data_IF_568790650391
#
_entry.id   IF_568790650391
#
_cell.length_a   1.000
_cell.length_b   1.000
_cell.length_c   1.000
_cell.angle_alpha   90.00
_cell.angle_beta   90.00
_cell.angle_gamma   90.00
#
_symmetry.space_group_name_H-M   'P 1'
#
loop_
_entity.id
_entity.type
_entity.pdbx_description
1 polymer ?
#
# COMPACT_ATOMS: atom_id res chain seq x y z
N UNK A 1 12.89 -8.52 -7.39
CA UNK A 1 12.21 -7.18 -7.55
C UNK A 1 12.53 -6.47 -9.29
N UNK A 2 11.73 -7.09 -10.13
CA UNK A 2 12.17 -7.04 -11.30
C UNK A 2 10.83 -5.89 -12.01
N UNK A 3 10.92 -4.62 -12.29
CA UNK A 3 9.93 -3.82 -12.22
C UNK A 3 10.34 -1.64 -12.37
N UNK A 4 9.96 -1.50 -12.94
CA UNK A 4 9.78 0.03 -12.75
C UNK A 4 9.78 0.69 -11.39
N UNK A 5 8.82 0.09 -11.06
CA UNK A 5 8.45 0.33 -9.34
C UNK A 5 8.87 -1.21 -8.41
N UNK A 6 9.15 -0.63 -7.20
CA UNK A 6 9.11 -2.36 -6.11
C UNK A 6 8.01 -2.68 -5.66
N UNK A 7 7.24 -2.05 -6.29
CA UNK A 7 5.88 -3.20 -6.26
C UNK A 7 6.17 -4.87 -7.04
N UNK A 8 5.25 -5.69 -6.20
CA UNK A 8 5.24 -6.79 -6.99
C UNK A 8 3.78 -7.19 -8.03
N UNK A 9 4.47 -6.71 -8.95
CA UNK A 9 3.22 -6.72 -9.79
C UNK A 9 2.98 -8.42 -9.89
N UNK A 10 3.81 -9.15 -10.47
CA UNK A 10 3.77 -10.54 -10.41
C UNK A 10 3.00 -11.05 -9.68
N UNK A 11 2.38 -11.23 -8.34
CA UNK A 11 1.72 -11.63 -7.24
C UNK A 11 0.25 -11.71 -7.71
N UNK A 12 0.18 -10.40 -8.46
CA UNK A 12 -1.57 -10.30 -9.05
C UNK A 12 -1.82 -11.43 -10.33
N UNK A 13 -2.61 -12.43 -9.67
CA UNK A 13 -3.55 -13.17 -10.11
C UNK A 13 -4.60 -13.17 -10.60
N UNK A 14 -5.24 -14.09 -11.08
CA UNK A 14 -6.92 -14.55 -11.23
C UNK A 14 -7.35 -14.84 -9.86
N UNK A 15 -6.60 -15.12 -9.11
CA UNK A 15 -7.03 -15.14 -7.55
C UNK A 15 -7.32 -13.98 -6.56
N UNK A 16 -6.46 -12.84 -7.16
CA UNK A 16 -6.12 -11.71 -6.30
C UNK A 16 -6.78 -10.67 -7.18
N UNK A 17 -7.13 -10.94 -8.52
CA UNK A 17 -7.97 -9.81 -9.20
C UNK A 17 -9.71 -10.14 -9.56
N UNK A 18 -10.13 -9.30 -10.15
CA UNK A 18 -11.93 -9.05 -10.31
C UNK A 18 -11.88 -8.18 -11.17
N UNK A 19 -12.71 -8.43 -12.15
CA UNK A 19 -13.99 -7.55 -12.82
C UNK A 19 -14.61 -6.82 -12.16
N UNK A 20 -15.37 -5.49 -11.54
CA UNK A 20 -15.99 -4.73 -11.07
C UNK A 20 -17.03 -4.59 -12.45
N UNK A 21 -18.64 -4.73 -12.26
CA UNK A 21 -19.33 -4.34 -13.20
C UNK A 21 -20.02 -2.27 -12.97
N UNK A 22 -19.54 -2.14 -12.01
CA UNK A 22 -20.19 -0.24 -11.59
C UNK A 22 -19.32 0.26 -11.05
N UNK A 23 -18.45 -0.27 -10.07
CA UNK A 23 -17.65 0.45 -8.82
C UNK A 23 -16.31 1.48 -9.76
N UNK A 24 -16.34 0.69 -10.83
CA UNK A 24 -14.77 0.99 -11.44
C UNK A 24 -15.27 1.21 -12.96
N UNK A 25 -15.14 2.25 -13.60
CA UNK A 25 -14.98 2.53 -14.82
C UNK A 25 -14.07 2.78 -15.72
N UNK A 26 -13.37 2.63 -16.77
CA UNK A 26 -12.18 2.83 -17.75
C UNK A 26 -12.46 4.62 -18.10
N UNK A 27 -11.14 5.22 -17.84
CA UNK A 27 -11.20 7.07 -18.24
C UNK A 27 -10.33 6.72 -19.01
N UNK A 28 -10.35 8.47 -19.83
CA UNK A 28 -9.03 8.91 -21.26
C UNK A 28 -9.92 8.66 -22.66
N UNK A 29 -9.21 9.17 -23.53
CA UNK A 29 -9.30 9.54 -24.46
C UNK A 29 -9.77 8.65 -25.61
N UNK A 30 -9.38 7.33 -25.15
CA UNK A 30 -10.36 6.00 -26.24
C UNK A 30 -10.71 5.51 -25.62
N UNK A 31 -12.08 5.90 -25.17
CA UNK A 31 -12.99 4.75 -25.09
C UNK A 31 -14.47 4.85 -26.14
N UNK A 32 -14.02 4.21 -27.19
CA UNK A 32 -15.47 3.73 -28.30
C UNK A 32 -16.73 4.10 -27.23
N UNK A 33 -17.95 4.40 -27.54
CA UNK A 33 -19.19 4.69 -26.73
C UNK A 33 -19.70 2.91 -26.13
N UNK A 34 -19.28 1.99 -26.73
CA UNK A 34 -19.38 0.53 -26.58
C UNK A 34 -18.23 -0.18 -24.82
N UNK A 35 -16.91 0.45 -25.37
CA UNK A 35 -16.09 0.35 -24.37
C UNK A 35 -16.03 1.39 -23.59
N UNK A 36 -16.26 2.62 -22.98
CA UNK A 36 -16.67 3.42 -22.24
C UNK A 36 -17.41 2.51 -21.37
N UNK A 37 -18.41 1.97 -22.03
CA UNK A 37 -20.10 1.00 -20.78
C UNK A 37 -19.34 -0.50 -20.76
N UNK A 38 -18.35 -0.56 -20.72
CA UNK A 38 -18.05 -2.34 -20.82
C UNK A 38 -16.83 -2.59 -19.92
N UNK A 39 -17.14 -2.46 -18.66
CA UNK A 39 -15.93 -2.96 -17.85
C UNK A 39 -14.66 -4.84 -18.10
N UNK A 40 -15.33 -5.13 -19.64
CA UNK A 40 -14.62 -6.52 -19.67
C UNK A 40 -13.32 -6.84 -19.64
N UNK A 41 -12.58 -5.22 -20.20
CA UNK A 41 -11.03 -5.66 -20.46
C UNK A 41 -10.69 -4.83 -18.87
N UNK A 42 -11.40 -4.22 -18.00
CA UNK A 42 -10.99 -3.83 -16.73
C UNK A 42 -10.60 -4.70 -15.02
N UNK A 43 -9.86 -4.42 -14.93
CA UNK A 43 -9.29 -5.64 -13.69
C UNK A 43 -8.73 -5.01 -12.79
N UNK A 44 -9.38 -4.68 -11.31
CA UNK A 44 -8.95 -4.40 -9.91
C UNK A 44 -8.06 -5.49 -9.31
N UNK A 45 -6.96 -5.38 -8.95
CA UNK A 45 -6.57 -6.13 -7.66
C UNK A 45 -6.04 -5.03 -6.68
N UNK A 46 -5.85 -5.73 -5.08
CA UNK A 46 -5.06 -5.07 -4.16
C UNK A 46 -4.44 -6.12 -3.47
N UNK A 47 -3.05 -5.80 -2.58
CA UNK A 47 -1.96 -6.20 -2.25
C UNK A 47 -1.82 -5.59 -1.29
N UNK A 48 -2.56 -6.22 -0.09
CA UNK A 48 -2.70 -4.78 1.27
C UNK A 48 -1.52 -5.16 1.65
N UNK A 49 -0.47 -6.07 1.66
CA UNK A 49 0.87 -6.43 2.44
C UNK A 49 1.96 -5.33 1.81
N UNK A 50 1.75 -4.88 0.48
CA UNK A 50 2.47 -4.15 0.39
C UNK A 50 2.29 -2.62 0.67
N UNK A 51 3.05 -2.40 1.80
CA UNK A 51 3.20 -0.86 2.01
C UNK A 51 4.27 -0.39 1.26
N UNK A 52 3.50 1.23 0.72
CA UNK A 52 4.99 1.83 0.20
C UNK A 52 5.97 2.44 1.09
N UNK A 53 7.08 1.63 0.33
CA UNK A 53 8.29 1.79 0.45
C UNK A 53 8.97 2.88 -0.15
N UNK A 54 10.45 3.04 0.85
CA UNK A 54 11.71 3.85 -0.12
C UNK A 54 11.71 2.84 -2.04
N UNK A 55 11.66 1.72 -1.70
CA UNK A 55 12.00 1.14 -2.87
C UNK A 55 11.00 1.20 -4.06
N UNK A 56 9.55 1.83 -3.55
CA UNK A 56 8.57 2.59 -4.52
C UNK A 56 8.71 3.88 -4.84
N UNK A 57 9.57 5.03 -3.63
CA UNK A 57 9.75 6.28 -3.79
C UNK A 57 10.97 6.51 -4.67
N UNK A 58 11.99 5.91 -4.68
CA UNK A 58 13.13 5.71 -5.35
C UNK A 58 12.84 6.41 -7.29
N UNK A 59 12.31 4.90 -7.57
CA UNK A 59 11.99 5.18 -8.45
C UNK A 59 10.51 5.57 -8.98
N UNK A 60 9.71 5.85 -8.27
CA UNK A 60 8.95 7.02 -8.39
C UNK A 60 9.65 8.60 -8.61
N UNK A 61 10.00 8.93 -8.09
CA UNK A 61 10.95 10.25 -8.22
C UNK A 61 11.48 10.31 -9.34
N UNK A 62 12.17 9.13 -10.20
CA UNK A 62 12.93 9.21 -10.98
C UNK A 62 12.30 9.46 -12.54
N UNK A 63 10.86 9.47 -11.97
CA UNK A 63 10.00 9.69 -13.43
C UNK A 63 9.49 10.93 -13.48
N UNK A 64 10.11 11.99 -12.19
CA UNK A 64 9.51 13.60 -12.44
C UNK A 64 11.01 13.89 -13.65
N UNK A 65 10.48 14.93 -14.41
CA UNK A 65 11.44 15.63 -15.43
C UNK A 65 12.74 15.75 -14.76
N UNK A 66 12.87 16.41 -13.98
CA UNK A 66 13.98 17.01 -13.18
C UNK A 66 14.51 15.70 -11.22
N UNK A 67 13.79 15.29 -11.39
CA UNK A 67 13.90 14.03 -10.53
C UNK A 67 13.93 14.70 -9.30
N UNK A 68 14.71 14.84 -8.35
CA UNK A 68 14.82 15.35 -7.33
C UNK A 68 16.06 16.72 -7.25
N UNK A 69 16.27 16.83 -8.58
CA UNK A 69 17.56 18.20 -8.94
C UNK A 69 17.30 19.19 -8.79
N UNK A 70 16.13 19.45 -9.23
CA UNK A 70 15.70 20.86 -9.36
C UNK A 70 14.07 20.84 -9.34
N UNK A 71 12.83 22.11 -9.17
CA UNK A 71 11.84 21.96 -9.08
C UNK A 71 11.06 21.59 -7.75
N UNK A 72 10.11 21.01 -7.57
CA UNK A 72 9.29 20.56 -6.23
C UNK A 72 9.94 18.93 -6.05
N UNK A 73 10.52 18.70 -6.84
CA UNK A 73 11.42 17.67 -6.67
C UNK A 73 12.39 17.41 -5.85
N UNK A 74 12.78 18.25 -5.27
CA UNK A 74 13.92 18.95 -4.55
C UNK A 74 13.49 18.50 -3.21
N UNK A 75 12.25 19.21 -2.70
CA UNK A 75 11.65 19.06 -1.37
C UNK A 75 11.30 17.40 -0.80
N UNK A 76 11.54 16.28 -1.94
CA UNK A 76 11.47 15.17 -1.88
C UNK A 76 12.34 14.37 -1.13
N UNK A 77 12.62 14.62 0.45
CA UNK A 77 13.22 13.64 1.11
C UNK A 77 12.56 12.77 1.67
N UNK A 78 12.82 11.04 1.41
CA UNK A 78 12.43 10.16 1.96
C UNK A 78 11.85 9.92 3.60
N UNK A 79 13.29 10.45 4.44
CA UNK A 79 12.79 10.42 5.78
C UNK A 79 12.08 11.26 6.48
N UNK A 80 11.41 12.80 5.32
CA UNK A 80 10.16 13.61 6.16
C UNK A 80 9.15 13.04 5.51
N UNK A 81 8.95 12.49 4.13
CA UNK A 81 7.58 11.54 3.66
C UNK A 81 6.79 10.22 4.97
N UNK A 82 8.27 9.61 5.09
CA UNK A 82 7.35 8.72 6.30
C UNK A 82 7.63 8.79 7.54
N UNK A 83 7.94 9.61 7.89
CA UNK A 83 7.56 10.30 9.21
C UNK A 83 6.18 11.46 9.78
N UNK A 84 5.63 11.51 8.31
CA UNK A 84 4.14 11.97 8.24
C UNK A 84 3.18 10.56 8.41
N UNK A 85 1.76 11.59 9.21
CA UNK A 85 1.06 10.52 9.29
C UNK A 85 -0.24 9.43 8.58
N UNK A 86 0.15 10.26 7.44
CA UNK A 86 -0.30 9.66 5.51
C UNK A 86 0.48 9.76 4.78
N UNK A 87 1.09 8.89 4.39
CA UNK A 87 1.29 9.03 2.71
C UNK A 87 0.89 8.16 1.73
N UNK A 88 0.58 8.82 0.95
CA UNK A 88 0.39 7.81 -1.08
C UNK A 88 0.63 8.23 -1.65
N UNK A 89 1.57 7.32 -3.00
CA UNK A 89 2.11 7.27 -4.14
C UNK A 89 1.01 6.80 -5.22
N UNK A 90 0.80 7.95 -6.29
CA UNK A 90 -0.13 7.04 -7.01
C UNK A 90 0.51 7.61 -8.50
N UNK A 91 0.27 6.23 -9.45
CA UNK A 91 0.68 6.44 -10.76
C UNK A 91 -0.56 5.99 -11.24
N UNK A 92 -0.63 6.92 -12.33
CA UNK A 92 -1.83 6.60 -13.30
C UNK A 92 -1.65 6.67 -14.90
N UNK A 93 -1.61 6.12 -16.06
CA UNK A 93 -1.68 6.32 -17.16
C UNK A 93 -3.13 6.26 -18.21
N UNK A 94 -3.07 7.32 -18.72
CA UNK A 94 -4.57 7.41 -18.94
C UNK A 94 -4.10 7.66 -20.93
N UNK A 95 -5.17 6.77 -21.81
CA UNK A 95 -4.65 7.65 -23.01
C UNK A 95 -5.39 9.34 -23.16
N UNK A 96 -4.56 9.63 -23.82
CA UNK A 96 -4.84 11.16 -23.92
C UNK A 96 -5.31 11.85 -25.77
N UNK A 97 -5.50 12.38 -25.95
CA UNK A 97 -5.74 13.18 -27.64
C UNK A 97 -4.37 13.73 -27.52
N UNK A 98 -3.66 14.23 -28.78
CA UNK A 98 -2.84 15.21 -28.56
C UNK A 98 -3.16 16.04 -29.31
N UNK A 99 -3.97 15.95 -30.57
CA UNK A 99 -4.83 17.03 -31.19
C UNK A 99 -6.17 17.01 -30.82
N UNK A 100 -6.75 18.32 -31.23
CA UNK A 100 -8.44 18.69 -30.69
C UNK A 100 -9.21 17.78 -31.56
N UNK A 101 -8.78 17.26 -32.66
CA UNK A 101 -9.48 15.88 -33.18
C UNK A 101 -9.02 15.16 -33.02
N UNK A 102 -8.74 14.35 -31.81
CA UNK A 102 -8.27 12.94 -31.36
C UNK A 102 -7.89 12.20 -32.31
N UNK A 103 -7.16 12.35 -33.87
CA UNK A 103 -6.49 11.43 -34.51
C UNK A 103 -5.49 10.75 -34.23
N UNK A 104 -4.54 11.60 -33.47
CA UNK A 104 -3.60 10.94 -32.73
C UNK A 104 -3.64 10.57 -31.44
N UNK A 105 -3.34 9.46 -30.77
CA UNK A 105 -3.91 9.02 -29.27
C UNK A 105 -2.41 8.68 -28.24
N UNK A 106 -2.05 9.43 -27.34
CA UNK A 106 -0.67 9.60 -26.71
C UNK A 106 -1.20 8.66 -25.36
N UNK A 107 -0.41 8.63 -24.47
CA UNK A 107 -0.28 8.44 -22.88
C UNK A 107 -0.16 9.76 -22.30
N UNK A 108 -0.85 10.12 -21.21
CA UNK A 108 -0.58 11.12 -20.36
C UNK A 108 -0.20 10.05 -19.13
N UNK A 109 1.27 10.64 -18.63
CA UNK A 109 1.25 9.56 -17.28
C UNK A 109 1.30 10.74 -16.02
N UNK A 110 0.50 10.43 -15.09
CA UNK A 110 0.31 11.39 -13.99
C UNK A 110 0.85 10.92 -12.61
N UNK A 111 1.25 11.40 -11.61
CA UNK A 111 1.91 11.16 -10.97
C UNK A 111 1.09 11.79 -9.97
N UNK A 112 0.93 11.43 -8.27
CA UNK A 112 0.59 11.65 -7.30
C UNK A 112 0.96 11.73 -5.81
N UNK A 113 1.57 12.77 -5.13
CA UNK A 113 1.90 12.29 -3.77
C UNK A 113 0.70 12.90 -3.25
N UNK A 114 0.27 12.31 -2.23
CA UNK A 114 -0.54 12.91 -1.28
C UNK A 114 -0.08 12.72 0.57
N UNK A 115 0.56 13.46 1.16
CA UNK A 115 1.54 13.64 2.45
C UNK A 115 0.77 14.61 3.33
N UNK A 116 -0.07 13.97 4.77
CA UNK A 116 -0.57 14.57 5.76
C UNK A 116 0.39 14.58 6.70
N UNK A 117 1.19 15.72 7.08
CA UNK A 117 2.01 16.03 8.15
C UNK A 117 0.96 16.52 9.89
N UNK A 118 1.85 16.30 10.69
CA UNK A 118 1.14 16.41 11.42
C UNK A 118 1.70 18.48 11.65
N UNK A 119 1.04 19.23 12.65
CA UNK A 119 1.30 20.42 12.45
C UNK A 119 2.34 20.77 13.55
N UNK A 120 3.15 21.42 13.23
CA UNK A 120 4.14 21.81 13.46
C UNK A 120 4.60 22.27 14.64
N UNK A 121 5.11 22.16 15.69
CA UNK A 121 5.51 22.95 17.13
C UNK A 121 6.15 24.06 16.62
N UNK A 122 5.76 25.04 17.20
CA UNK A 122 6.53 26.34 17.11
C UNK A 122 6.55 26.51 18.54
N UNK A 123 7.28 27.45 18.82
CA UNK A 123 7.67 28.01 19.87
C UNK A 123 6.74 28.94 20.82
N UNK A 124 6.28 29.21 20.31
CA UNK A 124 4.48 30.19 20.67
C UNK A 124 3.38 29.18 20.35
N UNK A 125 2.82 28.79 21.27
CA UNK A 125 1.75 27.76 21.07
C UNK A 125 0.39 28.36 20.20
N UNK A 126 0.77 29.88 20.18
CA UNK A 126 -0.58 30.92 19.47
C UNK A 126 -0.69 30.77 18.38
N UNK A 127 0.72 31.06 17.47
CA UNK A 127 0.79 31.18 15.92
C UNK A 127 1.60 29.52 15.64
N UNK A 128 0.37 29.49 14.70
CA UNK A 128 0.45 28.12 14.00
C UNK A 128 1.37 28.50 12.43
N UNK A 129 2.31 28.50 12.45
CA UNK A 129 3.74 28.65 10.91
C UNK A 129 4.19 27.50 11.00
N UNK A 130 4.10 27.39 9.56
CA UNK A 130 4.84 26.33 8.46
C UNK A 130 5.47 26.76 7.22
N UNK A 131 6.90 26.31 6.94
CA UNK A 131 6.96 26.97 5.48
C UNK A 131 7.57 24.81 5.12
N UNK A 132 7.87 24.83 3.06
CA UNK A 132 8.07 24.05 3.21
C UNK A 132 9.42 23.70 3.50
N UNK A 133 10.08 24.16 3.95
CA UNK A 133 11.44 23.94 4.70
C UNK A 133 11.22 23.48 5.95
N UNK A 134 10.02 23.38 6.60
CA UNK A 134 9.79 22.62 8.11
C UNK A 134 8.82 21.33 7.69
N UNK A 135 8.41 21.40 6.84
CA UNK A 135 7.72 20.20 6.45
C UNK A 135 8.45 19.13 5.89
N UNK A 136 8.84 19.62 4.81
CA UNK A 136 10.00 18.53 3.57
C UNK A 136 11.67 18.38 4.31
N UNK A 137 11.67 19.30 5.70
CA UNK A 137 13.25 19.34 5.81
C UNK A 137 14.49 19.70 4.62
N UNK A 138 13.42 20.60 3.37
CA UNK A 138 14.32 20.57 2.33
C UNK A 138 14.04 22.03 1.91
N UNK A 139 15.09 23.11 1.74
CA UNK A 139 14.57 24.25 0.83
C UNK A 139 14.15 24.19 -0.39
N UNK A 140 13.43 24.73 -1.06
CA UNK A 140 13.35 24.83 -3.05
C UNK A 140 14.42 25.79 -3.25
N UNK A 141 15.35 25.71 -3.79
CA UNK A 141 16.22 26.24 -4.53
C UNK A 141 16.06 27.03 -5.80
N UNK A 142 15.71 26.49 -7.19
CA UNK A 142 15.39 26.23 -8.61
C UNK A 142 13.71 25.52 -8.76
N UNK A 143 13.54 26.44 -9.85
CA UNK A 143 12.01 25.77 -10.65
C UNK A 143 12.95 24.86 -11.97
N UNK A 144 12.10 23.63 -11.56
CA UNK A 144 12.57 22.76 -12.94
C UNK A 144 12.27 23.20 -14.29
N UNK A 145 13.38 23.52 -14.87
CA UNK A 145 14.12 23.73 -16.28
C UNK A 145 12.94 22.94 -17.46
N UNK A 146 12.69 21.62 -17.14
CA UNK A 146 12.01 21.17 -18.35
C UNK A 146 10.74 20.78 -17.85
N UNK A 147 9.77 22.11 -16.68
CA UNK A 147 8.34 21.73 -16.59
C UNK A 147 7.59 22.99 -17.63
N UNK A 148 6.62 22.92 -18.20
CA UNK A 148 6.14 23.94 -18.79
C UNK A 148 5.61 24.54 -17.68
N UNK A 149 4.73 24.36 -17.13
CA UNK A 149 4.71 24.75 -15.76
C UNK A 149 4.72 24.25 -14.22
N UNK A 150 5.42 25.23 -13.14
CA UNK A 150 5.31 24.47 -11.76
C UNK A 150 4.73 25.57 -11.14
N UNK A 151 3.66 25.02 -10.14
CA UNK A 151 2.74 26.41 -9.06
C UNK A 151 2.93 25.70 -7.94
N UNK A 152 2.72 26.59 -6.93
CA UNK A 152 2.74 25.64 -5.39
C UNK A 152 0.80 26.96 -5.72
N UNK A 153 0.14 26.09 -4.92
CA UNK A 153 -1.08 26.37 -4.71
C UNK A 153 -1.71 26.64 -3.29
N UNK A 154 -1.75 27.45 -2.22
CA UNK A 154 -2.08 27.39 -1.29
C UNK A 154 -3.55 27.82 -1.08
N UNK A 155 -4.24 27.16 -0.43
CA UNK A 155 -5.74 27.42 0.50
C UNK A 155 -5.77 28.11 1.32
N UNK A 156 -6.61 29.32 1.27
CA UNK A 156 -6.14 30.74 2.61
C UNK A 156 -7.67 30.93 2.59
N UNK A 157 -8.54 30.23 2.65
CA UNK A 157 -9.94 30.29 3.22
C UNK A 157 -10.07 30.75 4.59
N UNK A 158 -10.64 31.81 5.03
CA UNK A 158 -10.54 32.59 6.26
C UNK A 158 -11.56 31.45 6.75
N UNK A 159 -11.40 30.54 7.92
CA UNK A 159 -12.48 29.94 8.19
C UNK A 159 -12.54 30.53 9.71
N UNK A 160 -13.33 30.87 10.25
CA UNK A 160 -13.49 31.74 11.64
C UNK A 160 -12.59 33.27 11.75
N UNK A 161 -12.79 33.88 10.63
CA UNK A 161 -12.15 34.94 10.73
C UNK A 161 -10.72 35.12 11.10
N UNK A 162 -9.69 33.95 11.03
CA UNK A 162 -8.38 33.69 11.06
C UNK A 162 -7.86 34.44 9.61
N UNK A 163 -6.76 35.28 10.17
CA UNK A 163 -6.30 35.56 9.03
C UNK A 163 -5.02 35.01 8.90
N UNK A 164 -4.69 34.33 7.50
CA UNK A 164 -3.56 33.55 7.20
C UNK A 164 -2.58 34.83 6.25
N UNK A 165 -1.27 35.09 7.10
CA UNK A 165 -0.17 36.07 6.49
C UNK A 165 0.74 34.92 5.72
N UNK A 166 0.92 35.48 4.18
CA UNK A 166 1.66 34.74 3.13
C UNK A 166 3.19 35.34 3.12
N UNK A 167 4.28 34.65 3.36
CA UNK A 167 5.58 35.46 3.70
C UNK A 167 5.70 35.87 2.46
N UNK A 168 5.40 35.73 0.84
CA UNK A 168 5.67 36.05 -0.20
C UNK A 168 3.95 36.72 -0.90
N UNK A 169 4.33 37.58 -1.66
CA UNK A 169 3.49 37.85 -2.64
C UNK A 169 2.89 37.08 -3.75
N UNK A 170 1.43 36.28 -3.75
CA UNK A 170 1.33 35.40 -4.75
C UNK A 170 0.99 36.02 -6.18
N UNK A 171 1.69 34.94 -7.07
CA UNK A 171 1.49 35.20 -8.43
C UNK A 171 0.03 35.86 -8.64
N UNK A 172 -1.02 34.67 -8.31
CA UNK A 172 -2.27 34.84 -8.63
C UNK A 172 -3.08 34.37 -7.21
N UNK A 173 -3.92 36.07 -7.07
CA UNK A 173 -4.82 35.13 -6.13
C UNK A 173 -6.42 34.88 -6.75
N UNK A 174 -7.22 34.19 -6.76
CA UNK A 174 -8.47 33.79 -6.78
C UNK A 174 -9.27 33.00 -6.18
N UNK A 175 -10.57 33.62 -6.06
CA UNK A 175 -11.48 31.94 -5.36
C UNK A 175 -11.95 31.31 -6.81
N UNK A 176 -11.99 30.11 -6.48
CA UNK A 176 -12.58 29.00 -7.09
C UNK A 176 -13.65 28.15 -6.21
N UNK A 177 -14.59 27.66 -7.15
CA UNK A 177 -15.47 27.05 -6.43
C UNK A 177 -15.18 25.70 -7.15
N UNK A 178 -14.91 24.80 -5.75
CA UNK A 178 -14.57 23.07 -5.74
C UNK A 178 -15.62 22.29 -5.06
N UNK A 179 -16.06 21.25 -5.72
CA UNK A 179 -17.23 20.80 -4.99
C UNK A 179 -18.25 21.41 -4.36
N UNK A 180 -19.08 22.29 -5.01
CA UNK A 180 -19.91 23.22 -4.62
C UNK A 180 -19.47 24.16 -3.29
N UNK A 181 -18.08 24.48 -3.14
CA UNK A 181 -17.64 25.25 -1.93
C UNK A 181 -16.23 26.59 -2.65
N UNK A 182 -16.90 27.54 -1.95
CA UNK A 182 -15.67 28.96 -2.69
C UNK A 182 -14.39 28.73 -1.91
N UNK A 183 -13.35 29.08 -2.37
CA UNK A 183 -12.15 28.80 -1.79
C UNK A 183 -11.29 29.39 -2.29
N UNK A 184 -10.66 30.30 -1.32
CA UNK A 184 -9.69 31.26 -2.05
C UNK A 184 -8.38 30.88 -1.91
N UNK A 185 -7.72 31.19 -3.03
CA UNK A 185 -6.30 30.78 -3.57
C UNK A 185 -5.34 31.27 -3.98
N UNK A 186 -4.09 31.20 -3.37
CA UNK A 186 -3.17 31.66 -3.56
C UNK A 186 -1.87 30.72 -4.07
N UNK A 187 -1.62 31.31 -5.43
CA UNK A 187 -0.82 30.45 -6.94
C UNK A 187 0.35 31.16 -6.98
N UNK A 188 1.45 30.50 -6.62
CA UNK A 188 2.78 30.68 -6.39
C UNK A 188 3.68 29.87 -7.60
N UNK A 189 4.22 30.91 -9.02
CA UNK A 189 4.84 30.31 -10.14
C UNK A 189 6.19 29.97 -9.81
N UNK A 190 6.88 29.05 -10.12
CA UNK A 190 8.33 29.15 -9.17
C UNK A 190 9.39 29.41 -10.29
N UNK A 191 8.35 29.43 -11.79
CA UNK A 191 9.32 30.11 -12.88
C UNK A 191 9.52 31.96 -13.01
N UNK A 192 8.03 32.31 -12.27
CA UNK A 192 8.26 33.95 -11.86
C UNK A 192 9.12 34.04 -10.46
N UNK A 193 9.43 33.10 -9.76
CA UNK A 193 10.42 33.39 -8.17
C UNK A 193 11.60 33.40 -8.46
N UNK A 194 11.91 32.20 -9.68
CA UNK A 194 13.79 31.91 -9.61
C UNK A 194 14.41 33.52 -10.42
N UNK A 195 13.46 33.86 -11.25
CA UNK A 195 14.08 35.17 -12.18
C UNK A 195 14.47 36.38 -11.44
N UNK A 196 13.90 36.35 -10.41
CA UNK A 196 14.42 37.25 -9.47
C UNK A 196 15.85 37.44 -8.79
N UNK A 197 16.61 36.15 -8.90
CA UNK A 197 17.82 36.26 -7.80
C UNK A 197 18.61 35.49 -8.74
N UNK A 198 19.47 35.77 -9.10
CA UNK A 198 21.25 35.75 -9.58
C UNK A 198 21.77 35.09 -8.17
N UNK A 199 21.92 33.48 -7.58
CA UNK A 199 22.54 33.14 -6.48
C UNK A 199 22.34 33.16 -5.35
N UNK A 200 20.90 33.14 -5.20
CA UNK A 200 20.83 32.98 -3.75
C UNK A 200 19.40 31.64 -4.00
N UNK A 201 19.61 30.81 -2.97
CA UNK A 201 18.17 30.03 -2.59
C UNK A 201 16.94 31.04 -2.52
N UNK A 202 16.02 30.17 -3.40
CA UNK A 202 14.31 30.81 -3.16
C UNK A 202 14.10 31.36 -1.78
N UNK A 203 13.87 32.04 -1.64
CA UNK A 203 12.51 32.93 -0.41
C UNK A 203 11.99 31.71 0.35
N UNK A 204 11.67 31.11 1.20
CA UNK A 204 11.06 30.04 2.10
C UNK A 204 10.01 30.42 1.48
N UNK A 205 8.98 29.85 1.00
CA UNK A 205 7.41 29.99 1.31
C UNK A 205 7.17 29.45 2.50
N UNK A 206 6.81 30.04 3.28
CA UNK A 206 6.44 30.39 5.00
C UNK A 206 4.99 31.06 5.08
N UNK A 207 4.08 30.11 5.85
CA UNK A 207 2.69 30.74 6.02
C UNK A 207 2.47 30.80 7.68
N UNK A 208 1.87 31.69 7.64
CA UNK A 208 1.53 32.00 8.98
C UNK A 208 0.01 32.07 9.41
N UNK A 209 -0.81 31.96 10.32
CA UNK A 209 -2.03 31.68 11.04
C UNK A 209 -1.70 32.20 12.25
N UNK A 210 -2.51 33.43 12.52
CA UNK A 210 -2.98 33.89 14.08
C UNK A 210 -3.61 32.72 14.99
N UNK A 211 -3.83 31.66 14.80
CA UNK A 211 -4.72 31.17 15.56
C UNK A 211 -4.02 29.84 16.24
N UNK A 212 -4.00 29.50 17.56
CA UNK A 212 -3.64 28.36 18.33
C UNK A 212 -4.25 26.70 17.64
N UNK A 213 -3.24 26.11 17.74
CA UNK A 213 -3.58 24.84 16.43
C UNK A 213 -4.33 23.55 16.95
N UNK A 214 -5.21 24.00 18.12
CA UNK A 214 -5.89 22.58 19.13
C UNK A 214 -7.26 22.93 18.81
N UNK A 215 -7.90 24.49 18.30
CA UNK A 215 -9.15 24.81 17.86
C UNK A 215 -9.41 24.59 16.48
N UNK A 216 -8.48 24.57 15.62
CA UNK A 216 -9.14 24.16 14.30
C UNK A 216 -9.63 22.57 14.33
N UNK A 217 -10.75 21.99 14.62
CA UNK A 217 -11.25 20.89 14.75
C UNK A 217 -11.55 20.71 12.79
N UNK A 218 -10.85 20.29 12.07
CA UNK A 218 -11.50 20.16 10.89
C UNK A 218 -12.76 19.91 10.68
N UNK A 219 -13.51 20.17 9.56
CA UNK A 219 -14.76 20.04 9.64
C UNK A 219 -15.28 18.56 9.48
N UNK A 220 -16.12 18.10 10.13
CA UNK A 220 -16.47 16.66 10.05
C UNK A 220 -16.61 16.42 8.17
N UNK A 221 -15.78 14.95 7.94
CA UNK A 221 -16.30 14.96 6.15
C UNK A 221 -17.45 14.37 6.34
N UNK A 222 -18.23 14.47 4.75
CA UNK A 222 -19.53 14.08 4.68
C UNK A 222 -19.79 12.43 4.60
N UNK A 223 -19.06 11.72 4.57
CA UNK A 223 -18.59 9.90 4.55
C UNK A 223 -17.63 9.71 5.54
N UNK A 224 -17.81 8.76 6.45
CA UNK A 224 -17.09 8.03 7.29
C UNK A 224 -17.56 6.64 7.10
N UNK A 225 -16.21 5.92 6.87
CA UNK A 225 -15.94 4.63 7.14
C UNK A 225 -15.07 3.54 7.75
N UNK A 226 -15.73 2.76 8.66
CA UNK A 226 -14.82 2.10 9.30
C UNK A 226 -15.10 0.90 9.13
N UNK A 227 -14.32 -0.37 9.10
CA UNK A 227 -14.15 -1.58 9.03
C UNK A 227 -13.61 -2.30 9.99
N UNK A 228 -14.49 -3.38 10.58
CA UNK A 228 -13.72 -4.23 11.74
C UNK A 228 -14.13 -5.66 11.61
N UNK A 229 -13.72 -6.26 12.19
CA UNK A 229 -13.63 -7.95 11.95
C UNK A 229 -14.93 -8.60 13.49
N UNK A 230 -14.92 -9.83 12.95
CA UNK A 230 -16.82 -10.01 13.69
C UNK A 230 -16.76 -11.08 14.27
N UNK A 231 -17.08 -11.93 15.37
CA UNK A 231 -16.85 -13.65 16.25
C UNK A 231 -15.80 -13.64 16.78
N UNK A 232 -15.88 -14.55 17.26
CA UNK A 232 -14.67 -15.47 17.93
C UNK A 232 -14.29 -16.86 17.51
N UNK A 233 -13.40 -17.52 17.76
CA UNK A 233 -12.64 -18.73 17.38
C UNK A 233 -12.04 -18.80 16.30
N UNK A 234 -11.56 -19.96 15.64
CA UNK A 234 -10.67 -20.31 14.71
C UNK A 234 -11.75 -20.77 13.61
N UNK A 235 -12.65 -20.88 13.53
CA UNK A 235 -13.48 -21.46 12.08
C UNK A 235 -14.68 -20.30 11.48
N UNK A 236 -15.50 -19.73 12.45
CA UNK A 236 -16.22 -18.49 12.57
C UNK A 236 -15.34 -17.17 12.03
N UNK A 237 -15.98 -16.50 11.73
CA UNK A 237 -15.88 -14.89 11.51
C UNK A 237 -17.17 -13.79 10.62
N UNK A 238 -16.82 -13.13 11.09
CA UNK A 238 -17.77 -12.22 10.34
C UNK A 238 -16.58 -10.83 9.53
N UNK A 239 -17.65 -10.16 8.63
CA UNK A 239 -16.95 -8.95 8.42
C UNK A 239 -18.07 -7.81 8.51
N UNK A 240 -17.88 -6.72 9.28
CA UNK A 240 -18.57 -5.33 9.78
C UNK A 240 -18.10 -4.09 9.20
N UNK A 241 -18.98 -3.77 8.48
CA UNK A 241 -18.64 -2.58 7.60
C UNK A 241 -19.62 -1.32 8.63
N UNK A 242 -18.87 0.06 9.04
CA UNK A 242 -19.75 1.10 9.74
C UNK A 242 -20.21 2.09 8.40
N UNK A 243 -20.75 2.61 7.79
CA UNK A 243 -21.06 3.74 7.02
C UNK A 243 -21.36 5.20 7.41
N UNK A 244 -20.93 5.75 7.83
CA UNK A 244 -21.61 7.20 8.36
C UNK A 244 -21.89 8.59 7.30
N UNK A 245 -23.37 8.65 7.21
CA UNK A 245 -23.58 9.88 6.37
C UNK A 245 -23.57 11.08 7.13
N UNK A 246 -23.02 12.06 7.33
CA UNK A 246 -22.97 13.30 7.80
C UNK A 246 -23.28 14.36 6.93
N UNK A 247 -23.81 13.89 6.29
CA UNK A 247 -24.84 15.09 5.32
C UNK A 247 -26.25 15.16 5.61
N UNK A 248 -26.24 16.20 5.37
CA UNK A 248 -28.13 16.27 5.83
C UNK A 248 -29.06 16.26 4.59
N UNK A 249 -28.50 15.74 3.61
CA UNK A 249 -29.37 15.05 2.34
C UNK A 249 -28.60 13.45 1.96
N UNK A 250 -29.52 12.52 1.66
CA UNK A 250 -29.65 11.09 1.10
C UNK A 250 -27.91 10.93 0.06
N UNK A 251 -27.24 10.39 0.86
CA UNK A 251 -26.18 10.33 -0.40
C UNK A 251 -25.87 8.68 -1.08
N UNK A 252 -26.30 8.38 -2.13
CA UNK A 252 -25.95 7.15 -2.77
C UNK A 252 -23.97 6.78 -2.67
N UNK A 253 -24.26 5.83 -2.29
CA UNK A 253 -22.90 4.91 -2.49
C UNK A 253 -23.23 3.41 -3.20
N UNK A 254 -21.68 3.48 -3.99
CA UNK A 254 -21.40 1.98 -4.66
C UNK A 254 -20.25 1.60 -3.53
N UNK A 255 -20.97 0.62 -2.74
CA UNK A 255 -19.88 -0.15 -1.90
C UNK A 255 -19.36 -1.50 -2.67
N UNK A 256 -17.84 -1.69 -2.49
CA UNK A 256 -17.43 -3.18 -3.26
C UNK A 256 -16.75 -3.46 -2.25
N UNK A 257 -16.83 -4.96 -2.30
CA UNK A 257 -15.78 -5.87 -1.64
C UNK A 257 -15.30 -6.79 -1.83
N UNK A 258 -13.86 -7.29 -1.49
CA UNK A 258 -13.06 -8.23 -2.36
C UNK A 258 -12.72 -9.34 -0.93
N UNK A 259 -12.74 -10.23 -0.82
CA UNK A 259 -13.04 -11.25 0.23
C UNK A 259 -11.73 -12.63 -0.74
N UNK A 260 -10.52 -13.05 -0.19
CA UNK A 260 -10.39 -13.77 -0.72
C UNK A 260 -10.81 -15.20 -0.47
N UNK A 261 -10.73 -16.27 -1.59
CA UNK A 261 -11.25 -17.10 -1.17
C UNK A 261 -10.98 -18.94 -0.55
N UNK A 262 -10.40 -18.39 0.39
CA UNK A 262 -10.19 -18.90 1.89
C UNK A 262 -11.09 -18.36 3.23
N UNK A 263 -11.64 -17.24 2.73
CA UNK A 263 -13.03 -16.84 3.52
C UNK A 263 -14.08 -17.20 2.98
N UNK A 264 -14.79 -17.93 3.26
CA UNK A 264 -16.13 -18.59 2.74
C UNK A 264 -17.14 -17.71 3.35
N UNK A 265 -17.47 -16.97 2.36
CA UNK A 265 -18.21 -15.87 2.58
C UNK A 265 -20.21 -16.29 2.77
N UNK A 266 -21.05 -16.10 3.73
CA UNK A 266 -22.23 -16.70 3.35
C UNK A 266 -23.12 -15.33 2.82
N UNK A 267 -23.32 -15.11 1.96
CA UNK A 267 -24.27 -14.24 1.57
C UNK A 267 -25.74 -14.45 2.11
N UNK A 268 -26.66 -14.95 2.54
CA UNK A 268 -27.65 -15.20 3.10
C UNK A 268 -27.32 -14.76 5.05
N UNK A 269 -26.22 -14.37 4.94
CA UNK A 269 -26.03 -13.75 6.20
C UNK A 269 -25.88 -12.00 6.13
N UNK A 270 -26.11 -11.55 4.93
CA UNK A 270 -25.62 -10.34 4.54
C UNK A 270 -27.18 -9.50 5.82
N UNK A 271 -26.65 -8.62 6.32
CA UNK A 271 -27.68 -7.85 6.79
C UNK A 271 -26.99 -5.95 6.30
N UNK A 272 -27.69 -6.01 6.17
CA UNK A 272 -28.01 -4.11 5.99
C UNK A 272 -28.81 -3.08 6.91
N UNK A 273 -28.24 -2.85 7.92
CA UNK A 273 -29.42 -1.74 9.02
C UNK A 273 -29.29 -0.41 8.20
N UNK A 274 -30.25 0.59 8.69
CA UNK A 274 -30.69 1.93 8.30
C UNK A 274 -30.30 2.65 7.00
N UNK A 275 -29.28 2.01 6.04
CA UNK A 275 -29.38 2.11 4.30
C UNK A 275 -30.38 1.51 3.77
N UNK A 276 -30.57 1.80 2.75
CA UNK A 276 -31.80 0.83 1.61
C UNK A 276 -30.72 0.45 0.45
N UNK A 277 -30.77 -1.14 0.49
CA UNK A 277 -29.87 -1.58 -0.90
C UNK A 277 -30.50 -1.64 -2.50
N UNK A 278 -30.59 -0.78 -2.98
CA UNK A 278 -31.05 -0.67 -4.53
C UNK A 278 -30.68 -1.61 -5.75
N UNK A 279 -29.37 -2.30 -5.36
CA UNK A 279 -28.93 -3.24 -6.37
C UNK A 279 -27.89 -3.98 -5.69
N UNK A 280 -27.88 -5.22 -5.46
CA UNK A 280 -26.73 -6.16 -5.78
C UNK A 280 -26.22 -7.26 -6.60
N UNK A 281 -25.25 -7.07 -6.43
CA UNK A 281 -24.11 -8.00 -7.23
C UNK A 281 -22.90 -8.81 -7.11
N UNK A 282 -23.00 -10.24 -6.83
CA UNK A 282 -21.99 -11.30 -5.99
C UNK A 282 -21.74 -12.00 -6.76
N UNK A 283 -20.08 -12.45 -6.73
CA UNK A 283 -19.70 -13.35 -7.46
C UNK A 283 -19.18 -13.93 -6.57
N UNK A 284 -19.52 -15.45 -6.81
CA UNK A 284 -18.96 -16.60 -5.16
C UNK A 284 -17.10 -16.63 -5.55
N UNK A 285 -16.67 -16.99 -4.43
CA UNK A 285 -15.64 -17.23 -4.90
C UNK A 285 -15.31 -19.18 -5.63
N UNK A 286 -14.08 -19.04 -6.19
CA UNK A 286 -13.35 -20.82 -6.16
C UNK A 286 -12.17 -21.18 -5.89
N UNK A 287 -12.34 -22.03 -5.33
CA UNK A 287 -11.05 -22.42 -4.28
C UNK A 287 -9.66 -22.33 -5.32
N UNK A 288 -8.54 -21.52 -4.94
CA UNK A 288 -7.22 -21.30 -5.68
C UNK A 288 -7.54 -20.88 -7.14
N UNK A 289 -8.52 -19.91 -7.45
CA UNK A 289 -8.81 -19.44 -8.61
C UNK A 289 -9.63 -18.33 -8.68
N UNK A 290 -10.28 -17.56 -7.21
CA UNK A 290 -11.02 -16.89 -7.68
C UNK A 290 -11.73 -15.90 -5.84
N UNK A 291 -11.34 -15.14 -6.01
CA UNK A 291 -11.81 -14.32 -4.79
C UNK A 291 -13.46 -14.06 -5.09
N UNK A 292 -14.30 -13.65 -3.62
CA UNK A 292 -15.52 -13.56 -3.70
C UNK A 292 -15.65 -11.74 -3.98
N UNK A 293 -16.63 -11.57 -4.85
CA UNK A 293 -16.79 -10.13 -4.79
C UNK A 293 -18.07 -9.80 -4.81
N UNK A 294 -18.39 -8.52 -4.10
CA UNK A 294 -19.59 -8.29 -3.64
C UNK A 294 -19.95 -6.57 -3.82
N UNK A 295 -20.89 -6.47 -5.19
CA UNK A 295 -21.34 -4.89 -5.48
C UNK A 295 -22.47 -4.59 -5.04
N UNK A 296 -22.30 -3.39 -3.82
CA UNK A 296 -23.77 -2.93 -3.30
C UNK A 296 -23.74 -1.52 -3.82
N UNK A 297 -25.42 -1.50 -4.64
CA UNK A 297 -25.65 0.37 -4.50
C UNK A 297 -26.38 0.57 -2.79
N UNK A 298 -25.88 1.41 -2.41
CA UNK A 298 -27.00 1.60 -0.97
C UNK A 298 -27.39 3.17 -0.85
N UNK A 299 -28.45 3.64 -0.69
CA UNK A 299 -29.22 4.89 -0.48
C UNK A 299 -28.96 4.64 1.18
N UNK A 300 -27.98 5.56 1.38
CA UNK A 300 -27.51 6.19 2.92
C UNK A 300 -28.66 7.30 3.75
N UNK A 301 -29.30 6.94 4.28
CA UNK A 301 -29.83 8.11 5.10
C UNK A 301 -29.22 9.31 5.70
N UNK A 302 -29.90 10.99 5.56
CA UNK A 302 -28.94 11.83 6.14
C UNK A 302 -28.65 11.80 7.88
N UNK A 303 -27.75 12.05 8.17
CA UNK A 303 -27.49 12.42 9.29
C UNK A 303 -27.49 10.96 10.09
N UNK A 304 -27.01 9.79 9.68
CA UNK A 304 -27.29 8.49 9.83
C UNK A 304 -26.22 7.62 9.66
N UNK A 305 -26.09 6.12 10.38
CA UNK A 305 -24.92 5.92 10.58
C UNK A 305 -25.66 3.76 10.20
N UNK A 306 -25.20 3.29 8.68
CA UNK A 306 -25.61 1.98 8.10
C UNK A 306 -24.55 0.82 8.92
N UNK A 307 -25.02 0.18 9.12
CA UNK A 307 -24.01 -1.08 9.68
C UNK A 307 -24.18 -2.36 8.25
N UNK A 308 -23.26 -2.36 7.94
CA UNK A 308 -23.46 -4.12 6.71
C UNK A 308 -22.18 -4.76 7.63
N UNK A 309 -22.96 -6.28 7.99
CA UNK A 309 -22.38 -7.29 8.44
C UNK A 309 -22.51 -8.46 7.54
N UNK A 310 -21.43 -9.23 7.53
CA UNK A 310 -21.60 -10.69 6.55
C UNK A 310 -20.63 -11.67 7.13
N UNK A 311 -21.16 -12.94 7.40
CA UNK A 311 -20.61 -13.85 8.09
C UNK A 311 -19.77 -14.69 6.88
N UNK A 312 -18.18 -14.81 7.65
CA UNK A 312 -17.69 -15.72 7.21
C UNK A 312 -17.64 -17.28 7.38
N UNK A 313 -16.54 -18.24 7.04
CA UNK A 313 -15.84 -19.46 7.59
C UNK A 313 -14.05 -19.63 6.68
N UNK A 314 -13.36 -19.45 7.76
CA UNK A 314 -11.90 -19.59 7.56
C UNK A 314 -11.66 -20.96 7.06
N UNK A 315 -11.23 -21.30 5.88
CA UNK A 315 -10.55 -22.30 4.88
C UNK A 315 -9.60 -23.21 5.35
N UNK A 316 -9.10 -24.20 5.27
CA UNK A 316 -8.24 -24.63 5.38
C UNK A 316 -7.25 -24.52 4.76
N UNK A 317 -6.11 -24.14 4.47
CA UNK A 317 -4.95 -24.06 3.48
C UNK A 317 -3.63 -25.34 3.79
N UNK A 318 -3.19 -25.80 2.68
CA UNK A 318 -2.31 -26.33 2.47
C UNK A 318 -0.96 -25.79 3.39
N UNK A 319 -0.09 -26.38 3.76
CA UNK A 319 0.83 -25.95 4.43
C UNK A 319 2.07 -24.99 3.51
N UNK A 320 1.68 -25.68 1.85
CA UNK A 320 2.84 -24.72 1.09
C UNK A 320 1.59 -23.27 0.12
N UNK A 321 0.83 -23.12 1.17
CA UNK A 321 0.13 -21.79 0.95
C UNK A 321 0.28 -20.65 1.83
N UNK A 322 0.75 -21.51 3.02
CA UNK A 322 1.38 -20.69 3.87
C UNK A 322 2.69 -19.58 3.49
N UNK A 323 3.01 -18.41 3.72
CA UNK A 323 3.91 -17.89 3.55
C UNK A 323 4.92 -17.92 4.52
N UNK A 324 5.99 -18.00 4.45
CA UNK A 324 7.47 -18.11 5.56
C UNK A 324 7.12 -17.86 6.71
N UNK A 325 6.16 -16.75 7.08
CA UNK A 325 5.75 -16.47 8.54
C UNK A 325 4.39 -16.68 8.42
N UNK A 326 4.23 -17.97 9.13
CA UNK A 326 2.21 -18.16 9.46
C UNK A 326 1.59 -17.67 10.20
N UNK A 327 2.29 -16.97 10.81
CA UNK A 327 1.71 -16.52 12.54
C UNK A 327 1.28 -15.31 12.18
N UNK A 328 1.89 -14.51 11.20
CA UNK A 328 1.30 -13.22 10.53
C UNK A 328 0.24 -13.12 10.56
N UNK A 329 -0.43 -14.15 9.77
CA UNK A 329 -2.00 -14.34 9.04
C UNK A 329 -2.50 -13.74 8.12
N UNK A 330 -3.44 -13.54 7.26
CA UNK A 330 -3.89 -13.60 6.36
C UNK A 330 -4.68 -12.23 5.94
N UNK A 331 -4.62 -11.28 4.96
CA UNK A 331 -5.33 -10.24 4.79
C UNK A 331 -6.36 -9.82 3.93
N UNK A 332 -7.51 -9.30 3.88
CA UNK A 332 -9.11 -9.01 3.54
C UNK A 332 -8.46 -7.53 3.11
N UNK A 333 -9.00 -7.19 1.78
CA UNK A 333 -8.51 -6.23 0.94
C UNK A 333 -9.37 -5.14 1.77
N UNK A 334 -9.33 -4.07 1.20
CA UNK A 334 -9.69 -2.86 1.80
C UNK A 334 -11.11 -2.82 1.10
N UNK A 335 -12.28 -2.31 1.44
CA UNK A 335 -13.82 -1.89 1.06
C UNK A 335 -13.64 -0.88 -0.13
N UNK A 336 -14.01 -0.33 -0.86
CA UNK A 336 -14.01 0.57 -1.64
C UNK A 336 -15.54 1.27 -2.14
N UNK A 337 -15.58 1.81 -1.46
CA UNK A 337 -16.48 3.05 -1.48
C UNK A 337 -16.50 3.98 -2.67
N UNK A 338 -17.41 4.22 -3.71
CA UNK A 338 -17.65 5.03 -4.70
C UNK A 338 -18.63 6.08 -5.04
N UNK A 339 -18.77 7.51 -4.98
CA UNK A 339 -19.82 8.33 -4.33
C UNK A 339 -19.53 9.69 -5.16
N UNK A 340 -20.33 10.46 -5.84
CA UNK A 340 -20.62 11.98 -6.23
C UNK A 340 -20.78 12.24 -5.09
N UNK A 341 -20.30 13.74 -4.86
CA UNK A 341 -20.05 14.43 -3.80
C UNK A 341 -20.90 15.53 -4.44
N UNK A 342 -21.76 16.37 -4.13
CA UNK A 342 -22.29 17.82 -4.59
C UNK A 342 -21.49 18.84 -4.08
N UNK A 343 -21.06 18.31 -2.00
CA UNK A 343 -20.73 19.36 -1.47
C UNK A 343 -18.88 18.42 -1.05
N UNK A 344 -18.17 18.79 -0.89
CA UNK A 344 -17.06 18.34 -0.16
C UNK A 344 -15.82 19.40 0.63
N UNK A 345 -16.35 19.69 1.71
CA UNK A 345 -15.95 20.50 2.66
C UNK A 345 -14.54 20.05 2.80
N UNK A 346 -13.91 19.07 2.53
CA UNK A 346 -12.35 18.62 3.33
C UNK A 346 -11.59 18.09 2.14
N UNK A 347 -12.24 18.51 1.15
CA UNK A 347 -11.43 17.74 -0.53
C UNK A 347 -10.72 19.11 -0.91
N UNK A 348 -9.29 18.67 -1.00
CA UNK A 348 -8.34 19.62 -1.58
C UNK A 348 -8.33 19.20 -3.37
N UNK A 349 -8.35 19.96 -4.68
CA UNK A 349 -8.31 19.53 -6.23
C UNK A 349 -7.40 20.79 -6.59
N UNK A 350 -6.70 20.18 -7.64
CA UNK A 350 -5.49 20.72 -7.66
C UNK A 350 -6.14 20.84 -9.63
N UNK A 351 -7.35 20.48 -9.93
CA UNK A 351 -7.58 20.83 -11.16
C UNK A 351 -8.38 22.00 -11.07
N UNK A 352 -8.31 22.95 -11.76
CA UNK A 352 -9.30 24.33 -11.59
C UNK A 352 -10.45 24.36 -13.15
N UNK A 353 -10.29 23.22 -13.49
CA UNK A 353 -10.95 23.06 -14.86
C UNK A 353 -11.86 22.44 -15.14
N UNK A 354 -12.63 21.37 -13.88
CA UNK A 354 -13.83 20.84 -14.77
C UNK A 354 -14.76 20.93 -13.52
N UNK A 355 -16.11 21.43 -13.98
CA UNK A 355 -17.32 21.62 -12.91
C UNK A 355 -17.88 19.91 -12.99
N UNK A 356 -17.13 19.07 -13.31
CA UNK A 356 -17.88 17.60 -13.19
C UNK A 356 -17.76 17.42 -12.09
N UNK A 357 -19.37 17.08 -11.26
CA UNK A 357 -19.30 16.32 -10.57
C UNK A 357 -18.08 15.55 -9.60
N UNK A 358 -17.75 15.67 -8.71
CA UNK A 358 -16.30 15.51 -8.02
C UNK A 358 -16.92 14.10 -7.57
N UNK A 359 -16.21 12.43 -8.05
CA UNK A 359 -16.18 11.12 -7.68
C UNK A 359 -15.23 10.73 -7.05
N UNK A 360 -15.81 10.99 -5.40
CA UNK A 360 -14.80 10.20 -4.24
C UNK A 360 -14.83 9.13 -4.57
N UNK A 361 -13.78 8.71 -4.29
CA UNK A 361 -13.41 7.08 -4.01
C UNK A 361 -12.76 7.19 -2.57
N UNK A 362 -13.54 6.31 -1.76
CA UNK A 362 -12.62 6.01 -0.48
C UNK A 362 -12.41 4.63 -0.41
N UNK A 363 -11.01 4.24 0.41
CA UNK A 363 -10.41 2.79 0.50
C UNK A 363 -10.89 2.97 2.41
N UNK A 364 -11.33 1.77 2.23
CA UNK A 364 -11.54 1.46 3.63
C UNK A 364 -10.23 0.74 4.50
N UNK A 365 -9.55 0.49 6.11
CA UNK A 365 -9.16 -0.48 6.08
C UNK A 365 -8.90 -1.74 5.51
N UNK A 366 -7.38 -2.11 5.74
CA UNK A 366 -7.41 -3.41 5.31
C UNK A 366 -7.22 -4.67 6.76
N UNK A 367 -7.98 -5.95 6.59
CA UNK A 367 -8.26 -7.01 8.06
C UNK A 367 -7.42 -7.96 7.96
N UNK A 368 -6.44 -7.95 9.15
CA UNK A 368 -5.85 -8.94 9.35
C UNK A 368 -6.14 -9.97 9.87
N UNK A 369 -6.56 -11.43 9.20
CA UNK A 369 -7.10 -12.64 9.87
C UNK A 369 -6.69 -13.58 10.15
N UNK A 370 -6.05 -14.19 11.35
CA UNK A 370 -5.31 -15.67 11.69
C UNK A 370 -6.83 -16.92 11.10
N UNK A 371 -5.35 -17.50 10.29
CA UNK A 371 -5.84 -18.97 9.98
C UNK A 371 -5.48 -19.77 10.75
N UNK A 372 -6.33 -20.89 10.65
CA UNK A 372 -5.54 -22.28 11.81
C UNK A 372 -4.20 -22.63 10.64
N UNK A 373 -3.40 -22.39 11.48
CA UNK A 373 -1.48 -22.69 11.38
C UNK A 373 -2.18 -24.13 11.59
N UNK A 374 -0.94 -24.73 10.36
CA UNK A 374 -0.61 -25.82 10.41
C UNK A 374 0.59 -26.95 11.12
N UNK A 375 0.90 -27.36 11.66
CA UNK A 375 1.81 -28.07 12.39
C UNK A 375 2.81 -28.21 11.61
N UNK A 376 4.30 -27.19 11.27
CA UNK A 376 5.13 -27.12 10.77
C UNK A 376 6.60 -28.06 11.26
N UNK A 377 5.86 -28.64 12.52
CA UNK A 377 7.28 -29.22 13.21
C UNK A 377 7.28 -31.27 12.16
N UNK A 378 5.92 -30.90 11.88
CA UNK A 378 6.00 -32.65 11.07
C UNK A 378 7.00 -33.47 9.82
N UNK A 379 6.56 -32.02 8.90
CA UNK A 379 7.24 -32.22 8.07
C UNK A 379 9.14 -31.83 8.29
N UNK A 380 9.19 -31.10 8.76
CA UNK A 380 10.48 -31.35 9.38
C UNK A 380 11.18 -32.07 10.29
N UNK A 381 10.62 -32.53 11.07
CA UNK A 381 11.02 -33.92 11.52
C UNK A 381 11.50 -35.12 10.39
N UNK A 382 10.44 -35.14 9.57
CA UNK A 382 10.05 -36.21 8.30
C UNK A 382 11.45 -35.90 7.69
N UNK A 383 11.72 -34.63 6.94
CA UNK A 383 13.15 -33.85 6.37
C UNK A 383 14.60 -34.67 7.11
N UNK A 384 14.61 -33.88 8.21
CA UNK A 384 15.54 -34.51 9.17
C UNK A 384 15.77 -36.30 9.13
N UNK A 385 14.65 -36.95 9.28
CA UNK A 385 14.72 -38.81 9.53
C UNK A 385 15.79 -38.74 8.41
N UNK A 386 15.00 -38.22 7.13
CA UNK A 386 15.27 -39.11 5.95
C UNK A 386 16.39 -38.53 5.74
N UNK A 387 17.00 -36.80 5.63
CA UNK A 387 18.25 -36.62 5.30
C UNK A 387 19.35 -37.20 6.18
N UNK A 388 19.38 -37.75 7.18
CA UNK A 388 19.49 -38.70 8.66
C UNK A 388 20.25 -39.52 7.81
N UNK A 389 19.47 -40.45 7.67
CA UNK A 389 19.17 -42.14 6.85
C UNK A 389 20.09 -42.03 5.39
N UNK A 390 19.52 -40.55 4.34
CA UNK A 390 20.31 -40.78 3.49
C UNK A 390 21.76 -40.47 3.71
N UNK A 391 22.62 -39.94 5.35
CA UNK A 391 23.81 -39.53 5.20
C UNK A 391 24.21 -40.99 5.72
N UNK A 392 23.65 -41.85 6.68
CA UNK A 392 24.35 -42.59 6.66
C UNK A 392 24.12 -44.09 6.14
N UNK A 393 23.28 -43.48 4.55
CA UNK A 393 23.39 -44.84 4.14
C UNK A 393 24.33 -44.15 2.92
N UNK A 394 24.83 -43.22 2.80
CA UNK A 394 25.83 -42.45 1.52
C UNK A 394 27.35 -42.73 2.34
N UNK A 395 27.12 -42.71 4.03
CA UNK A 395 28.33 -42.39 4.72
C UNK A 395 28.84 -44.01 4.21
N UNK A 396 28.09 -44.69 4.71
CA UNK A 396 28.30 -46.23 4.48
C UNK A 396 28.82 -46.81 3.55
N UNK A 397 28.39 -46.38 1.98
CA UNK A 397 28.17 -46.82 0.79
C UNK A 397 29.88 -46.41 0.24
N UNK A 398 29.99 -45.43 0.56
CA UNK A 398 31.17 -44.39 0.03
C UNK A 398 32.25 -44.76 1.12
N UNK A 399 32.48 -45.73 2.21
CA UNK A 399 33.48 -45.65 3.12
C UNK A 399 33.65 -47.21 2.79
N UNK A 400 32.68 -47.67 2.28
CA UNK A 400 32.57 -49.28 1.70
C UNK A 400 33.54 -49.55 -0.03
N UNK A 401 33.41 -48.39 -0.52
CA UNK A 401 33.78 -48.31 -1.85
C UNK A 401 34.89 -47.47 -2.27
N UNK A 402 35.80 -46.40 -0.93
CA UNK A 402 36.35 -45.80 -1.33
C UNK A 402 37.68 -45.77 -0.21
N UNK A 403 37.55 -46.96 1.03
CA UNK A 403 38.29 -47.66 1.61
C UNK A 403 39.33 -48.40 1.71
N UNK A 404 40.48 -48.00 1.13
CA UNK A 404 41.40 -49.40 0.88
C UNK A 404 41.48 -50.43 2.14
N UNK A 405 41.22 -51.36 1.46
CA UNK A 405 41.63 -52.74 2.30
C UNK A 405 42.78 -52.80 2.41
N UNK A 406 43.33 -52.63 3.33
CA UNK A 406 45.41 -53.15 3.61
C UNK A 406 45.10 -54.53 3.93
N UNK A 407 45.75 -55.17 3.82
CA UNK A 407 45.77 -56.98 4.06
C UNK A 407 46.57 -56.52 5.50
N UNK A 408 45.84 -57.30 6.31
CA UNK A 408 46.57 -57.48 7.65
C UNK A 408 47.69 -58.29 7.47
N UNK A 409 49.20 -57.14 7.49
CA UNK A 409 50.31 -57.99 7.42
C UNK A 409 50.22 -58.63 8.76
N UNK A 410 50.41 -59.51 8.68
CA UNK A 410 50.95 -60.69 9.87
C UNK A 410 51.94 -60.29 11.18
N UNK A 411 50.85 -59.71 11.77
CA UNK A 411 51.24 -59.58 13.67
C UNK A 411 51.56 -60.32 14.06
N UNK A 412 52.35 -61.84 13.44
CA UNK A 412 52.87 -63.11 14.14
C UNK A 412 54.19 -62.50 14.62
N UNK A 413 54.90 -61.87 13.40
CA UNK A 413 56.56 -61.88 13.72
C UNK A 413 56.81 -61.05 15.37
N UNK A 414 55.99 -60.09 15.52
CA UNK A 414 56.66 -59.37 16.80
C UNK A 414 56.54 -60.22 18.20
N UNK A 415 55.50 -61.29 18.25
CA UNK A 415 55.96 -62.44 19.40
C UNK A 415 57.11 -63.38 19.52
N UNK A 416 57.22 -63.99 18.31
CA UNK A 416 58.57 -64.83 18.55
C UNK A 416 59.43 -64.39 18.59
N UNK A 417 59.98 -63.07 18.38
CA UNK A 417 60.65 -62.16 18.66
C UNK A 417 61.06 -61.61 19.43
N UNK A 418 59.94 -61.58 20.77
CA UNK A 418 60.43 -61.16 22.25
C UNK A 418 60.26 -62.24 22.71
N UNK A 419 59.76 -63.60 22.03
CA UNK A 419 59.68 -65.11 23.11
C UNK A 419 61.32 -65.16 23.32
N UNK A 420 61.84 -65.25 22.09
CA UNK A 420 63.12 -65.54 22.00
C UNK A 420 64.65 -64.89 22.44
N UNK A 421 63.82 -63.59 22.78
CA UNK A 421 64.53 -62.45 23.81
C UNK A 421 64.16 -62.57 24.97
N UNK A 422 63.58 -63.32 25.50
CA UNK A 422 63.53 -63.39 27.13
C UNK A 422 63.90 -64.93 27.29
N UNK A 423 64.02 -65.55 26.43
CA UNK A 423 64.68 -66.96 26.63
C UNK A 423 65.85 -67.34 26.88
N UNK A 424 67.01 -66.17 25.39
CA UNK A 424 67.89 -66.02 25.72
C UNK A 424 69.09 -64.99 26.70
N UNK A 425 67.91 -64.45 27.69
CA UNK A 425 68.44 -63.71 28.72
C UNK A 425 68.49 -64.73 30.07
N UNK A 426 67.34 -65.11 30.24
CA UNK A 426 67.45 -66.97 31.46
C UNK A 426 68.92 -67.35 31.19
N UNK A 427 69.05 -68.08 29.90
CA UNK A 427 70.32 -68.51 30.25
C UNK A 427 71.99 -68.50 30.58
N UNK A 428 71.80 -66.91 31.13
CA UNK A 428 73.03 -66.21 31.14
C UNK A 428 72.88 -65.79 32.80
N UNK A 429 71.93 -66.44 33.57
CA UNK A 429 72.28 -66.19 35.34
C UNK A 429 72.51 -67.22 35.74
N UNK A 430 73.61 -68.38 35.40
CA UNK A 430 73.51 -69.66 36.16
C UNK A 430 74.49 -70.28 36.04
N UNK A 431 75.99 -69.54 35.79
CA UNK A 431 77.39 -70.28 36.01
C UNK A 431 77.90 -68.96 36.84
N UNK A 432 78.00 -68.71 38.12
CA UNK A 432 79.09 -68.32 38.97
C UNK A 432 78.27 -68.37 40.19
#
# INVERSE_FOLDING_TARGET
MSGLLGAHLNAIDSASSFQPLVSFRPNGAILSKDMSNSSALLRYAALPRETVCTENFTPWTKLLPCGTAAGLGELFEAESLYDCDYHSLGLHFTPHCLDDGCGQVGVRLSLTLTVVFPPPVTSNPSILEWSLKSLFHRPLTSACPLAFSSTVTVETNSIDGVQVSLSQTPSLTGTVEVAGRRRDRAVFDLHSLTNSTTSKPLPPLSVSSSSWAYHIMPEQPELLVSRHLVGSGHDWGGLATEITNSAPHTVEVLYLEMVPWFFRLYLHTLSVSQATVLSQHYVPAKDRRRAHMLELRLSLPPLSTSYLSLQFRRAHLKWTEHKPDAHHGFYINSAVITTVLSECPNCTSLAAQDQDLAVLRLYSEPLLVSLPTPDFSMPYNVICFVCTVIAIAFGSVFNLTTRTLQPAAAAKEKLLTRILRRIGVLSKQKSD
#
